data_IF_527568720384
#
_entry.id   IF_527568720384
#
_cell.length_a   1.000
_cell.length_b   1.000
_cell.length_c   1.000
_cell.angle_alpha   90.00
_cell.angle_beta   90.00
_cell.angle_gamma   90.00
#
_symmetry.space_group_name_H-M   'P 1'
#
loop_
_entity.id
_entity.type
_entity.pdbx_description
1 polymer ?
#
# COMPACT_ATOMS: atom_id res chain seq x y z
N UNK A 1 21.02 -12.90 -8.86
CA UNK A 1 20.97 -11.80 -8.88
C UNK A 1 19.52 -11.88 -9.66
N UNK A 2 18.51 -10.33 -8.90
CA UNK A 2 17.25 -10.77 -9.74
C UNK A 2 17.03 -9.31 -10.57
N UNK A 3 16.31 -9.19 -11.67
CA UNK A 3 16.29 -7.70 -12.03
C UNK A 3 15.22 -7.43 -12.14
N UNK A 4 15.27 -6.11 -11.28
CA UNK A 4 13.90 -5.33 -10.62
C UNK A 4 13.53 -4.54 -11.85
N UNK A 5 12.39 -4.09 -11.84
CA UNK A 5 11.71 -2.64 -12.27
C UNK A 5 11.11 -2.13 -11.05
N UNK A 6 11.45 -1.11 -11.02
CA UNK A 6 10.88 0.21 -9.85
C UNK A 6 10.09 1.34 -10.13
N UNK A 7 8.59 0.77 -10.13
CA UNK A 7 7.75 1.60 -10.67
C UNK A 7 7.04 2.75 -9.26
N UNK A 8 7.84 3.82 -9.25
CA UNK A 8 7.75 4.82 -8.43
C UNK A 8 9.00 4.97 -7.34
N UNK A 9 10.23 5.16 -8.18
CA UNK A 9 11.58 5.01 -7.50
C UNK A 9 11.99 6.56 -6.60
N UNK A 10 11.24 7.73 -6.91
CA UNK A 10 11.76 8.88 -5.96
C UNK A 10 10.87 8.99 -4.64
N UNK A 11 9.62 8.25 -4.37
CA UNK A 11 8.45 8.25 -3.36
C UNK A 11 9.59 7.30 -2.08
N UNK A 12 9.05 7.20 -1.13
CA UNK A 12 9.40 6.89 -0.07
C UNK A 12 9.49 5.13 0.02
N UNK A 13 8.79 4.47 -0.55
CA UNK A 13 9.05 3.21 -0.92
C UNK A 13 10.22 3.23 -2.11
N UNK A 14 10.15 3.99 -2.91
CA UNK A 14 11.03 3.59 -4.25
C UNK A 14 12.25 4.12 -3.35
N UNK A 15 12.89 4.94 -2.66
CA UNK A 15 14.20 5.17 -1.93
C UNK A 15 14.28 4.45 -1.27
N UNK A 16 13.57 4.00 -0.32
CA UNK A 16 13.58 2.24 0.40
C UNK A 16 14.48 1.02 -0.36
N UNK A 17 13.87 0.91 -1.55
CA UNK A 17 13.97 -0.03 -2.47
C UNK A 17 15.70 0.28 -3.27
N UNK A 18 16.05 1.60 -3.58
CA UNK A 18 17.40 1.72 -4.12
C UNK A 18 18.10 1.71 -3.10
N UNK A 19 17.93 1.94 -1.35
CA UNK A 19 18.46 1.50 -0.29
C UNK A 19 19.30 -0.11 -0.57
N UNK A 20 17.84 -0.54 -0.36
CA UNK A 20 18.12 -2.05 -0.46
C UNK A 20 19.10 -2.90 -1.59
N UNK A 21 18.66 -1.81 -2.75
CA UNK A 21 20.09 -2.15 -4.24
C UNK A 21 20.77 -2.09 -3.72
N UNK A 22 21.56 -1.03 -3.27
CA UNK A 22 22.67 -0.69 -3.25
C UNK A 22 23.32 -1.65 -2.10
N UNK A 23 23.06 -2.15 -0.78
CA UNK A 23 22.87 -2.62 -0.09
C UNK A 23 22.99 -4.50 -0.41
N UNK A 24 22.39 -4.75 -1.49
CA UNK A 24 22.63 -6.03 -1.97
C UNK A 24 23.14 -6.19 -3.82
N UNK A 25 23.99 -5.73 -4.11
CA UNK A 25 24.96 -5.76 -5.15
C UNK A 25 24.62 -6.94 -6.15
N UNK A 26 24.79 -8.06 -5.64
CA UNK A 26 25.18 -9.40 -6.07
C UNK A 26 23.52 -9.97 -6.16
N UNK A 27 22.89 -9.61 -5.46
CA UNK A 27 21.25 -9.78 -5.54
C UNK A 27 20.17 -9.34 -6.18
N UNK A 28 20.53 -8.21 -6.11
CA UNK A 28 19.51 -7.20 -6.97
C UNK A 28 20.28 -6.00 -7.96
N UNK A 29 19.32 -6.24 -9.10
CA UNK A 29 19.88 -4.81 -10.19
C UNK A 29 18.64 -4.19 -10.55
N UNK A 30 18.78 -3.28 -11.02
CA UNK A 30 17.61 -2.02 -10.88
C UNK A 30 17.98 -1.53 -12.24
N UNK A 31 17.09 -2.47 -13.24
CA UNK A 31 17.17 -2.62 -14.87
C UNK A 31 15.78 -1.71 -15.04
N UNK A 32 15.01 -0.94 -14.66
CA UNK A 32 13.72 0.14 -14.76
C UNK A 32 13.76 1.15 -13.80
N UNK A 33 13.33 1.96 -13.69
CA UNK A 33 12.86 3.11 -12.96
C UNK A 33 11.64 3.63 -13.65
N UNK A 34 10.96 4.32 -12.74
CA UNK A 34 9.83 5.53 -13.06
C UNK A 34 9.54 6.19 -12.23
N UNK A 35 9.61 7.66 -11.91
CA UNK A 35 9.25 8.43 -11.36
C UNK A 35 7.72 9.10 -11.92
N UNK A 36 7.21 10.28 -10.94
CA UNK A 36 5.96 10.92 -11.20
C UNK A 36 6.54 11.99 -11.29
N UNK A 37 6.98 13.01 -10.69
CA UNK A 37 7.40 14.45 -11.27
C UNK A 37 8.91 14.75 -10.60
N UNK A 38 9.70 14.06 -10.19
CA UNK A 38 11.01 14.05 -9.62
C UNK A 38 11.71 13.73 -10.48
N UNK A 39 12.17 14.44 -11.45
CA UNK A 39 13.32 14.20 -12.69
C UNK A 39 14.69 14.68 -12.22
N UNK A 40 15.15 15.38 -11.54
CA UNK A 40 16.38 15.41 -10.79
C UNK A 40 16.93 13.94 -9.39
N UNK A 41 15.93 13.65 -9.10
CA UNK A 41 16.32 12.00 -8.33
C UNK A 41 16.02 11.50 -9.32
N UNK A 42 15.16 10.80 -10.37
CA UNK A 42 15.34 10.26 -10.78
C UNK A 42 16.80 9.94 -11.82
N UNK A 43 17.20 10.99 -12.14
CA UNK A 43 18.41 11.30 -12.97
C UNK A 43 19.91 10.75 -12.27
N UNK A 44 19.88 11.26 -11.04
CA UNK A 44 20.70 10.52 -10.18
C UNK A 44 20.66 9.35 -9.54
N UNK A 45 19.51 8.46 -9.75
CA UNK A 45 19.13 7.51 -9.50
C UNK A 45 19.28 6.92 -10.73
N UNK A 46 19.11 7.03 -11.87
CA UNK A 46 19.95 6.55 -13.34
C UNK A 46 20.96 6.55 -13.50
N UNK A 47 21.90 7.68 -12.89
CA UNK A 47 23.42 7.56 -12.75
C UNK A 47 24.03 6.38 -12.23
N UNK A 48 23.52 6.09 -11.14
CA UNK A 48 23.62 5.68 -10.00
C UNK A 48 23.82 3.39 -10.72
N UNK A 49 22.60 3.66 -10.50
CA UNK A 49 22.39 2.32 -11.25
C UNK A 49 22.21 1.32 -12.53
N UNK A 50 22.52 2.11 -13.62
CA UNK A 50 22.50 2.06 -14.67
C UNK A 50 21.29 1.28 -15.65
N UNK A 51 20.27 1.71 -15.29
CA UNK A 51 18.56 1.46 -15.83
C UNK A 51 18.95 0.75 -17.66
N UNK A 52 18.21 -0.18 -17.88
CA UNK A 52 17.94 0.10 -19.35
C UNK A 52 16.99 1.32 -20.00
N UNK A 53 16.46 1.55 -19.07
CA UNK A 53 15.18 2.17 -19.13
C UNK A 53 14.37 3.14 -17.92
N UNK A 54 14.25 4.15 -18.51
CA UNK A 54 13.61 4.91 -17.40
C UNK A 54 12.22 5.41 -17.51
N UNK A 55 11.38 5.75 -17.27
CA UNK A 55 9.86 6.66 -17.33
C UNK A 55 9.36 7.87 -16.40
N UNK A 56 9.00 9.33 -16.79
CA UNK A 56 8.66 10.00 -16.05
C UNK A 56 7.51 10.70 -16.21
N UNK A 57 6.03 11.03 -15.92
CA UNK A 57 4.95 11.32 -16.10
C UNK A 57 5.02 12.21 -17.02
N UNK A 58 5.77 13.12 -17.03
CA UNK A 58 5.53 14.27 -17.74
C UNK A 58 6.68 14.51 -19.14
N UNK A 59 6.15 14.73 -20.86
CA UNK A 59 6.61 14.31 -21.79
C UNK A 59 7.39 15.24 -21.99
N UNK A 60 7.85 16.41 -21.02
CA UNK A 60 8.53 17.93 -21.10
C UNK A 60 9.55 17.65 -20.30
N UNK A 61 9.48 16.84 -19.43
CA UNK A 61 10.69 16.36 -18.21
C UNK A 61 11.32 15.37 -18.38
N UNK A 62 10.81 14.01 -19.87
CA UNK A 62 11.38 13.22 -20.60
C UNK A 62 12.31 13.56 -21.29
N UNK A 63 11.89 14.79 -21.96
CA UNK A 63 12.79 15.59 -23.02
C UNK A 63 13.88 16.05 -22.07
N UNK A 64 14.10 16.82 -21.62
CA UNK A 64 15.22 17.43 -20.07
C UNK A 64 16.11 15.87 -20.45
N UNK A 65 15.52 14.75 -19.56
CA UNK A 65 16.13 13.54 -19.28
C UNK A 65 16.98 12.52 -20.39
N UNK A 66 16.59 12.92 -21.36
CA UNK A 66 16.90 12.34 -22.52
C UNK A 66 18.35 13.31 -23.15
N UNK A 67 18.72 14.69 -22.64
CA UNK A 67 19.73 15.33 -22.41
C UNK A 67 20.92 15.11 -21.29
N UNK A 68 20.78 14.56 -20.42
CA UNK A 68 20.96 14.29 -19.25
C UNK A 68 21.93 12.67 -18.95
N UNK A 69 21.14 11.52 -20.07
CA UNK A 69 21.11 10.35 -19.79
C UNK A 69 22.00 9.85 -20.85
N UNK A 70 22.71 9.56 -20.96
CA UNK A 70 23.50 9.13 -22.05
C UNK A 70 23.22 7.74 -21.93
N UNK A 71 23.20 6.47 -23.04
CA UNK A 71 22.94 5.36 -22.91
C UNK A 71 21.68 4.72 -22.38
N UNK A 72 20.76 5.76 -21.59
CA UNK A 72 19.72 5.31 -20.85
C UNK A 72 18.57 5.65 -21.73
N UNK A 73 17.49 4.97 -22.03
CA UNK A 73 16.43 4.69 -22.79
C UNK A 73 15.48 5.60 -21.70
N UNK A 74 14.43 6.58 -22.06
CA UNK A 74 14.04 7.77 -21.50
C UNK A 74 12.36 7.37 -22.02
N UNK A 75 11.39 6.99 -21.72
CA UNK A 75 9.74 7.45 -22.01
C UNK A 75 9.21 8.05 -21.27
N UNK A 76 8.03 8.29 -21.20
CA UNK A 76 7.54 9.13 -20.61
C UNK A 76 5.62 8.72 -20.35
N UNK A 77 5.24 8.87 -19.23
CA UNK A 77 3.59 8.76 -19.47
C UNK A 77 3.17 7.63 -19.14
N UNK A 78 1.83 6.76 -19.43
CA UNK A 78 1.02 5.81 -19.23
C UNK A 78 1.95 4.61 -19.62
N UNK A 79 2.13 4.98 -21.68
CA UNK A 79 2.38 4.23 -21.76
C UNK A 79 4.22 3.35 -21.66
N UNK A 80 4.90 4.70 -21.37
CA UNK A 80 6.29 4.75 -20.44
C UNK A 80 6.14 3.37 -19.25
N UNK A 81 5.41 3.98 -18.83
CA UNK A 81 4.95 2.73 -17.42
C UNK A 81 4.82 1.46 -17.66
N UNK A 82 3.81 1.21 -18.41
CA UNK A 82 3.57 -0.01 -19.26
C UNK A 82 4.81 -0.86 -20.19
N UNK A 83 5.69 0.61 -20.49
CA UNK A 83 6.84 -0.32 -21.05
C UNK A 83 7.76 -0.53 -20.55
N UNK A 84 7.74 -0.18 -19.56
CA UNK A 84 8.77 -0.55 -18.08
C UNK A 84 8.19 -1.91 -17.24
N UNK A 85 7.16 -1.73 -17.17
CA UNK A 85 6.49 -2.99 -16.44
C UNK A 85 6.47 -4.32 -17.15
N UNK A 86 6.49 -4.04 -18.83
CA UNK A 86 6.78 -5.08 -19.57
C UNK A 86 7.88 -5.51 -19.97
N UNK A 87 9.28 -5.01 -19.46
CA UNK A 87 10.64 -4.93 -20.03
C UNK A 87 11.24 -6.60 -20.45
N UNK A 88 11.38 -7.27 -21.39
CA UNK A 88 11.97 -8.39 -21.14
C UNK A 88 13.01 -8.97 -19.86
N UNK A 89 13.78 -8.00 -19.66
CA UNK A 89 15.14 -8.32 -18.65
C UNK A 89 14.34 -8.74 -17.52
N UNK A 90 13.26 -7.73 -17.17
CA UNK A 90 12.60 -7.86 -15.71
C UNK A 90 12.42 -9.24 -15.28
N UNK A 91 12.79 -9.78 -14.09
CA UNK A 91 12.52 -10.67 -13.32
C UNK A 91 10.82 -10.72 -12.58
N UNK A 92 11.01 -9.01 -12.47
CA UNK A 92 9.83 -8.70 -11.27
C UNK A 92 9.79 -6.81 -10.87
N UNK A 93 8.41 -6.99 -10.91
CA UNK A 93 8.15 -5.31 -11.01
C UNK A 93 7.53 -4.65 -9.31
N UNK A 94 8.45 -3.82 -8.93
CA UNK A 94 8.34 -3.10 -7.52
C UNK A 94 6.90 -2.27 -7.62
N UNK A 95 5.67 -2.24 -7.54
CA UNK A 95 4.75 -1.09 -7.44
C UNK A 95 4.63 -0.16 -6.60
N UNK A 96 4.74 0.67 -6.28
CA UNK A 96 5.20 1.69 -5.36
C UNK A 96 4.57 3.08 -6.16
N UNK A 97 3.96 3.28 -7.05
CA UNK A 97 3.37 4.06 -7.43
C UNK A 97 1.66 4.68 -6.54
N UNK A 98 1.66 5.52 -5.95
CA UNK A 98 0.50 5.84 -4.89
C UNK A 98 -1.05 5.81 -5.54
N UNK A 99 -2.03 5.40 -5.39
CA UNK A 99 -3.10 5.61 -5.73
C UNK A 99 -3.50 4.56 -6.71
N UNK A 100 -4.04 4.36 -7.84
CA UNK A 100 -4.58 3.71 -8.83
C UNK A 100 -3.88 3.70 -9.64
N UNK A 101 -3.21 4.20 -10.12
CA UNK A 101 -2.36 4.50 -11.44
C UNK A 101 -0.95 3.38 -11.85
N UNK A 102 -1.06 2.87 -10.50
CA UNK A 102 -0.35 1.51 -10.69
C UNK A 102 -0.98 0.45 -11.27
N UNK A 103 -2.24 0.35 -11.53
CA UNK A 103 -3.14 -0.75 -11.32
C UNK A 103 -2.68 -1.52 -13.21
N UNK A 104 -3.20 -0.33 -13.53
CA UNK A 104 -2.37 -0.96 -15.39
C UNK A 104 -1.05 -1.48 -15.65
N UNK A 105 -0.14 -0.60 -14.98
CA UNK A 105 1.29 -1.51 -15.05
C UNK A 105 1.37 -2.81 -14.37
N UNK A 106 0.90 -3.11 -13.21
CA UNK A 106 0.68 -4.28 -12.82
C UNK A 106 0.45 -5.19 -13.53
N UNK A 107 -1.22 -5.25 -13.88
CA UNK A 107 -1.92 -6.33 -14.02
C UNK A 107 -0.56 -6.24 -15.80
N UNK A 108 -0.33 -5.44 -16.51
CA UNK A 108 0.89 -5.63 -17.68
C UNK A 108 1.93 -6.43 -17.47
N UNK A 109 2.58 -6.54 -16.35
CA UNK A 109 3.96 -7.19 -15.65
C UNK A 109 3.26 -8.69 -15.91
N UNK A 110 2.12 -8.60 -14.85
CA UNK A 110 1.46 -10.09 -14.66
C UNK A 110 1.09 -10.80 -15.91
N UNK A 111 0.95 -9.97 -16.81
CA UNK A 111 0.37 -10.63 -18.45
C UNK A 111 1.71 -10.74 -19.28
N UNK A 112 2.58 -10.18 -18.42
CA UNK A 112 4.18 -10.36 -19.36
C UNK A 112 4.84 -11.48 -18.76
N UNK A 113 4.14 -12.01 -17.90
CA UNK A 113 4.38 -13.50 -17.06
C UNK A 113 5.75 -13.06 -15.97
N UNK A 114 5.89 -11.69 -15.26
CA UNK A 114 6.83 -10.80 -14.39
C UNK A 114 5.76 -11.11 -13.22
N UNK A 115 6.55 -11.70 -12.38
CA UNK A 115 6.31 -11.51 -10.73
C UNK A 115 6.03 -9.97 -10.12
N UNK A 116 5.42 -9.89 -9.33
CA UNK A 116 4.85 -8.08 -8.48
C UNK A 116 5.47 -8.18 -7.51
N UNK A 117 5.98 -7.08 -7.34
CA UNK A 117 5.80 -6.96 -5.48
C UNK A 117 5.21 -5.43 -5.33
N UNK A 118 4.38 -5.50 -4.51
CA UNK A 118 3.09 -4.70 -4.21
C UNK A 118 3.64 -3.99 -2.94
N UNK A 119 3.75 -2.44 -3.11
CA UNK A 119 3.87 -2.02 -2.26
C UNK A 119 2.36 -0.79 -2.28
N UNK A 120 1.76 -0.89 -3.52
CA UNK A 120 0.64 0.49 -2.94
C UNK A 120 -0.87 -0.51 -2.98
N UNK A 121 -1.28 -0.39 -1.90
CA UNK A 121 -2.70 -1.24 -1.49
C UNK A 121 -3.57 -1.10 -1.95
N UNK A 122 -3.56 -0.04 -2.92
CA UNK A 122 -4.93 0.57 -3.57
C UNK A 122 -5.42 -0.68 -4.43
N UNK A 123 -3.71 -1.47 -5.42
CA UNK A 123 -4.46 -2.16 -6.45
C UNK A 123 -5.27 -3.14 -5.95
N UNK A 124 -4.83 -4.06 -4.79
CA UNK A 124 -5.65 -4.95 -4.38
C UNK A 124 -6.58 -4.74 -3.42
N UNK A 125 -6.96 -3.49 -3.18
CA UNK A 125 -8.23 -3.03 -2.42
C UNK A 125 -9.48 -2.79 -3.77
N UNK A 126 -8.84 -2.23 -4.77
CA UNK A 126 -9.59 -1.93 -5.70
C UNK A 126 -10.23 -2.90 -6.71
N UNK A 127 -8.99 -3.57 -7.02
CA UNK A 127 -9.13 -4.57 -8.26
C UNK A 127 -8.69 -6.37 -7.77
N UNK A 128 -8.62 -6.65 -6.55
CA UNK A 128 -7.52 -7.65 -5.91
C UNK A 128 -8.28 -8.65 -6.56
N UNK A 129 -9.39 -9.20 -6.73
CA UNK A 129 -10.15 -10.16 -7.66
C UNK A 129 -9.49 -10.50 -8.82
N UNK A 130 -9.49 -9.65 -10.01
CA UNK A 130 -9.04 -9.44 -10.51
C UNK A 130 -7.16 -9.81 -10.81
N UNK A 131 -6.71 -9.18 -10.30
CA UNK A 131 -5.29 -9.05 -9.84
C UNK A 131 -4.72 -9.80 -9.76
N UNK A 132 -5.37 -11.03 -8.36
CA UNK A 132 -5.13 -12.23 -8.02
C UNK A 132 -5.61 -13.61 -9.31
N UNK A 133 -6.62 -13.28 -10.04
CA UNK A 133 -6.95 -13.99 -10.51
C UNK A 133 -5.97 -14.43 -12.11
N UNK A 134 -5.47 -13.09 -12.34
CA UNK A 134 -4.58 -12.81 -13.48
C UNK A 134 -3.29 -13.65 -13.14
N UNK A 135 -2.72 -13.33 -12.01
CA UNK A 135 -2.24 -13.63 -11.45
C UNK A 135 -1.66 -15.37 -11.61
N UNK A 136 -2.36 -15.82 -10.81
CA UNK A 136 -2.88 -17.51 -10.90
C UNK A 136 -2.90 -17.61 -12.38
N UNK A 137 -3.68 -17.31 -13.29
CA UNK A 137 -3.81 -17.60 -14.41
C UNK A 137 -2.03 -17.37 -15.51
N UNK A 138 -1.43 -16.36 -14.72
CA UNK A 138 -0.42 -16.74 -16.13
C UNK A 138 0.77 -16.85 -14.78
N UNK A 139 0.80 -17.68 -13.77
CA UNK A 139 1.22 -18.75 -12.83
C UNK A 139 2.45 -17.83 -12.21
N UNK A 140 2.12 -16.38 -11.98
CA UNK A 140 3.38 -15.66 -11.17
C UNK A 140 3.05 -15.04 -9.48
N UNK A 141 4.51 -14.85 -8.85
CA UNK A 141 3.89 -14.35 -7.11
C UNK A 141 3.65 -12.74 -7.24
N UNK A 142 2.60 -12.36 -5.95
CA UNK A 142 2.08 -11.48 -6.17
C UNK A 142 2.80 -11.44 -4.83
N UNK A 143 3.71 -10.82 -4.71
CA UNK A 143 4.67 -10.71 -3.22
C UNK A 143 4.45 -9.34 -1.90
N UNK A 144 4.53 -8.88 -1.46
CA UNK A 144 3.81 -7.98 -0.09
C UNK A 144 5.00 -7.20 -0.13
N UNK A 145 4.60 -6.35 -0.11
CA UNK A 145 5.59 -5.19 0.54
C UNK A 145 5.45 -4.11 1.58
N UNK A 146 4.18 -3.85 2.24
CA UNK A 146 3.27 -3.68 3.46
C UNK A 146 3.90 -4.98 4.42
N UNK A 147 4.25 -3.78 5.63
CA UNK A 147 4.97 -4.26 6.43
C UNK A 147 4.04 -6.01 7.08
N UNK A 148 3.12 -5.00 7.54
CA UNK A 148 1.99 -6.67 7.95
C UNK A 148 1.48 -7.49 6.99
N UNK A 149 1.75 -7.05 6.06
CA UNK A 149 1.51 -7.92 4.94
C UNK A 149 2.60 -9.37 4.29
N UNK A 150 3.84 -8.82 4.22
CA UNK A 150 4.86 -9.15 4.48
C UNK A 150 5.59 -10.39 5.90
N UNK A 151 4.61 -9.83 6.81
CA UNK A 151 4.85 -10.21 8.12
C UNK A 151 4.00 -11.64 8.56
N UNK A 152 2.43 -11.35 7.61
CA UNK A 152 1.60 -12.56 7.45
C UNK A 152 2.68 -13.68 6.75
N UNK A 153 3.12 -12.91 5.28
CA UNK A 153 3.25 -13.69 4.33
C UNK A 153 5.24 -14.95 4.68
N UNK A 154 5.79 -13.59 5.76
CA UNK A 154 6.79 -14.65 6.48
C UNK A 154 6.03 -16.02 7.43
N UNK A 155 5.00 -15.25 7.97
CA UNK A 155 4.28 -16.57 9.18
C UNK A 155 3.88 -17.45 8.58
N UNK A 156 3.28 -17.39 7.27
CA UNK A 156 2.57 -18.48 6.71
C UNK A 156 3.60 -19.32 5.63
N UNK A 157 4.51 -18.92 5.00
CA UNK A 157 5.72 -19.99 4.55
C UNK A 157 5.69 -21.15 3.96
N UNK A 158 4.54 -20.91 2.85
CA UNK A 158 4.03 -22.08 2.26
C UNK A 158 3.36 -23.09 3.27
N UNK A 159 2.57 -22.64 4.06
CA UNK A 159 1.66 -23.61 5.25
C UNK A 159 0.39 -23.73 4.26
N UNK A 160 -0.21 -24.39 4.27
CA UNK A 160 -1.96 -24.79 4.17
C UNK A 160 -2.47 -23.33 4.80
N UNK A 161 -3.59 -23.11 3.97
CA UNK A 161 -4.32 -22.16 4.50
C UNK A 161 -5.76 -22.37 4.98
N UNK A 162 -5.80 -23.73 5.18
CA UNK A 162 -6.88 -24.86 6.10
C UNK A 162 -6.34 -24.60 7.38
N UNK A 163 -4.97 -24.43 7.40
CA UNK A 163 -4.64 -24.51 8.95
C UNK A 163 -4.81 -23.42 9.21
N UNK A 164 -4.68 -22.55 9.05
CA UNK A 164 -5.37 -20.73 9.67
C UNK A 164 -6.70 -20.75 10.01
N UNK A 165 -6.65 -20.22 11.32
CA UNK A 165 -7.69 -19.78 11.93
C UNK A 165 -7.98 -18.36 11.90
N UNK A 166 -7.14 -17.60 11.75
CA UNK A 166 -7.08 -16.34 11.69
C UNK A 166 -5.96 -15.44 11.15
N UNK A 167 -6.02 -14.35 10.32
CA UNK A 167 -4.82 -13.38 10.42
C UNK A 167 -5.28 -11.95 11.62
N UNK A 168 -4.15 -11.72 12.25
CA UNK A 168 -3.98 -10.71 12.93
C UNK A 168 -3.35 -9.35 12.43
N UNK A 169 -3.47 -8.77 12.34
CA UNK A 169 -3.29 -6.91 12.07
C UNK A 169 -2.92 -6.33 12.79
N UNK A 170 -1.41 -5.99 12.98
CA UNK A 170 -1.33 -5.09 13.92
C UNK A 170 -1.22 -3.35 13.59
N UNK A 171 -1.67 -2.31 14.04
CA UNK A 171 -1.96 -1.44 13.88
C UNK A 171 -1.19 -0.31 14.97
N UNK A 172 -0.51 0.36 15.14
CA UNK A 172 -0.51 1.61 15.97
C UNK A 172 -1.23 2.57 16.64
N UNK A 173 -2.19 2.42 16.11
CA UNK A 173 -3.79 2.97 16.71
C UNK A 173 -3.56 5.03 15.71
N UNK A 174 -2.00 4.90 15.73
CA UNK A 174 -2.39 6.58 15.34
C UNK A 174 -1.79 7.44 16.57
N UNK A 175 -1.87 8.50 16.21
CA UNK A 175 -1.99 9.56 17.31
C UNK A 175 -2.81 9.75 17.93
N UNK A 176 -4.17 9.93 18.16
CA UNK A 176 -4.86 9.42 18.52
C UNK A 176 -5.66 8.29 19.50
N UNK A 177 -5.31 7.89 19.54
CA UNK A 177 -5.00 6.32 20.26
C UNK A 177 -5.37 6.60 21.47
N UNK A 178 -5.09 7.34 22.39
CA UNK A 178 -5.61 8.06 23.57
C UNK A 178 -6.79 9.17 23.64
N UNK A 179 -6.53 9.95 22.57
CA UNK A 179 -7.69 11.28 22.36
C UNK A 179 -9.11 10.68 22.46
N UNK A 180 -9.98 11.24 23.89
CA UNK A 180 -11.34 11.49 23.79
C UNK A 180 -11.81 11.38 22.39
N UNK A 181 -12.95 10.63 22.35
CA UNK A 181 -13.90 10.84 20.92
C UNK A 181 -14.40 12.36 20.87
N UNK A 182 -14.88 12.98 22.06
CA UNK A 182 -15.30 14.03 22.16
C UNK A 182 -14.21 15.79 21.89
N UNK A 183 -13.06 14.96 21.73
CA UNK A 183 -11.87 15.87 21.22
C UNK A 183 -11.44 15.67 20.04
N UNK A 184 -11.96 14.78 19.21
CA UNK A 184 -11.97 14.37 17.80
C UNK A 184 -12.34 15.52 16.91
N UNK A 185 -13.49 16.46 16.91
CA UNK A 185 -14.04 17.25 16.00
C UNK A 185 -12.69 18.85 16.45
N UNK A 186 -12.03 18.58 16.86
CA UNK A 186 -10.93 19.99 17.42
C UNK A 186 -9.27 19.30 16.58
N UNK A 187 -9.36 18.46 15.80
CA UNK A 187 -8.16 17.83 15.99
C UNK A 187 -8.13 18.45 14.16
N UNK A 188 -6.31 18.50 14.27
CA UNK A 188 -5.74 20.00 13.22
C UNK A 188 -4.96 18.76 12.30
N UNK A 189 -5.03 19.56 11.18
CA UNK A 189 -4.28 18.62 10.24
C UNK A 189 -2.72 18.71 10.68
N UNK A 190 -2.11 19.67 11.27
CA UNK A 190 -0.85 19.58 11.89
C UNK A 190 -0.88 18.23 12.99
N UNK A 191 -1.80 17.87 14.00
CA UNK A 191 -1.67 16.63 15.12
C UNK A 191 -1.90 15.67 14.14
N UNK A 192 -2.68 15.53 13.19
CA UNK A 192 -2.68 14.79 12.40
C UNK A 192 -2.17 13.82 11.28
N UNK A 193 -0.65 14.97 10.95
CA UNK A 193 0.35 14.48 10.78
C UNK A 193 1.41 14.05 11.12
N UNK A 194 1.32 13.89 12.76
CA UNK A 194 2.40 13.70 13.30
C UNK A 194 2.64 12.30 13.72
N UNK A 195 2.72 11.65 12.87
CA UNK A 195 2.76 9.67 13.44
C UNK A 195 3.32 9.45 14.54
N UNK A 196 3.56 8.56 15.26
CA UNK A 196 4.11 8.03 16.36
C UNK A 196 5.52 7.27 16.37
N UNK A 197 5.06 6.49 15.29
CA UNK A 197 6.72 5.93 14.95
C UNK A 197 6.94 5.78 13.43
N UNK A 198 6.57 6.37 12.71
CA UNK A 198 6.69 6.18 11.17
C UNK A 198 7.06 7.70 10.27
N UNK A 199 7.86 7.74 9.32
CA UNK A 199 7.81 9.31 8.49
C UNK A 199 7.38 8.93 7.20
N UNK A 200 6.31 9.00 7.26
CA UNK A 200 5.35 8.66 5.75
C UNK A 200 5.02 9.68 4.96
N UNK A 201 4.26 9.59 4.04
CA UNK A 201 3.66 10.84 2.96
C UNK A 201 2.45 10.72 3.74
N UNK A 202 1.84 11.89 3.41
CA UNK A 202 0.78 12.35 3.82
C UNK A 202 -0.44 12.24 3.90
N UNK A 203 -0.88 11.58 2.41
CA UNK A 203 -2.30 10.83 2.54
C UNK A 203 -2.07 9.14 3.61
N UNK A 204 -1.30 8.66 3.28
CA UNK A 204 -1.08 7.35 4.40
C UNK A 204 -1.29 7.79 6.13
N UNK A 205 -0.22 8.84 6.47
CA UNK A 205 -0.19 9.49 7.71
C UNK A 205 -1.40 9.92 8.39
N UNK A 206 -2.49 10.41 7.69
CA UNK A 206 -3.91 10.65 8.02
C UNK A 206 -4.76 9.21 7.74
N UNK A 207 -4.62 8.53 7.15
CA UNK A 207 -5.30 6.95 7.15
C UNK A 207 -4.79 6.58 8.00
N UNK A 208 -3.65 6.27 8.40
CA UNK A 208 -3.30 5.97 10.21
C UNK A 208 -4.06 6.59 11.15
N UNK A 209 -4.04 7.82 11.12
CA UNK A 209 -4.81 8.52 12.40
C UNK A 209 -6.35 7.71 12.21
N UNK A 210 -6.77 8.03 11.05
CA UNK A 210 -8.33 7.78 10.93
C UNK A 210 -8.56 6.14 10.68
N UNK A 211 -7.46 5.66 11.26
CA UNK A 211 -7.37 3.96 10.59
C UNK A 211 -7.88 3.73 9.70
N UNK A 212 -7.88 4.27 8.39
CA UNK A 212 -8.11 3.53 7.45
C UNK A 212 -6.85 2.81 6.50
N UNK A 213 -5.75 3.54 6.89
CA UNK A 213 -4.48 2.31 6.79
C UNK A 213 -5.27 1.05 6.97
N UNK A 214 -5.43 0.59 8.18
CA UNK A 214 -5.49 -0.48 8.68
C UNK A 214 -7.04 -1.43 8.11
N UNK A 215 -7.84 -0.29 7.64
CA UNK A 215 -9.13 -1.23 6.61
C UNK A 215 -8.78 -1.20 5.97
N UNK A 216 -8.29 -0.53 4.93
CA UNK A 216 -7.25 -0.41 3.63
C UNK A 216 -6.86 -2.36 3.45
N UNK A 217 -5.87 -2.69 4.73
CA UNK A 217 -5.08 -3.38 5.00
C UNK A 217 -5.96 -4.65 5.13
N UNK A 218 -7.16 -4.96 5.90
CA UNK A 218 -7.75 -5.79 6.00
C UNK A 218 -8.31 -6.48 4.58
N UNK A 219 -8.83 -5.52 3.74
CA UNK A 219 -9.29 -5.78 2.51
C UNK A 219 -8.00 -6.28 1.80
N UNK A 220 -6.96 -5.87 1.61
CA UNK A 220 -5.51 -6.32 1.20
C UNK A 220 -5.26 -7.75 1.58
N UNK A 221 -5.03 -7.81 3.05
CA UNK A 221 -4.88 -9.15 3.51
C UNK A 221 -6.10 -10.35 2.60
N UNK A 222 -7.05 -10.05 2.99
CA UNK A 222 -8.04 -10.78 2.32
C UNK A 222 -7.67 -11.15 0.73
N UNK A 223 -7.44 -10.41 0.27
CA UNK A 223 -7.15 -10.61 -1.27
C UNK A 223 -5.73 -11.55 -1.66
N UNK A 224 -4.48 -11.12 -1.12
CA UNK A 224 -3.02 -11.74 -0.98
C UNK A 224 -3.18 -12.95 -0.44
N UNK A 225 -3.96 -13.32 0.39
CA UNK A 225 -3.77 -14.55 1.43
C UNK A 225 -5.22 -15.42 1.02
N UNK A 226 -6.19 -14.75 0.19
CA UNK A 226 -7.15 -16.29 0.10
C UNK A 226 -8.06 -15.83 1.17
N UNK A 227 -8.12 -15.32 2.66
CA UNK A 227 -8.18 -15.37 3.53
C UNK A 227 -9.87 -14.81 3.64
N UNK A 228 -11.26 -15.12 4.35
CA UNK A 228 -12.39 -14.42 3.94
C UNK A 228 -11.89 -13.22 5.40
N UNK A 229 -12.86 -12.03 4.93
CA UNK A 229 -12.87 -10.94 6.29
C UNK A 229 -13.38 -11.53 7.70
N UNK A 230 -14.53 -12.14 7.61
CA UNK A 230 -14.16 -12.65 9.46
C UNK A 230 -13.19 -13.19 9.97
N UNK A 231 -12.73 -14.19 8.91
CA UNK A 231 -11.04 -14.37 9.29
C UNK A 231 -9.88 -13.19 9.54
N UNK A 232 -9.77 -12.12 9.47
CA UNK A 232 -9.24 -10.82 9.12
C UNK A 232 -9.18 -9.94 10.33
N UNK A 233 -8.28 -9.85 11.56
CA UNK A 233 -8.78 -9.32 12.88
C UNK A 233 -7.38 -8.38 12.65
N UNK A 234 -8.11 -7.30 13.42
CA UNK A 234 -6.98 -6.04 13.78
C UNK A 234 -6.82 -6.11 15.67
N UNK A 235 -5.49 -5.90 15.78
CA UNK A 235 -5.10 -5.57 17.33
C UNK A 235 -4.45 -4.13 17.06
N UNK A 236 -4.56 -3.36 18.82
CA UNK A 236 -3.14 -2.18 18.22
C UNK A 236 -2.22 -2.79 18.77
N UNK A 237 -1.15 -2.32 18.39
CA UNK A 237 0.38 -2.35 19.00
C UNK A 237 1.35 -1.01 18.62
N UNK A 238 1.00 -0.75 19.49
CA UNK A 238 1.92 0.95 20.13
C UNK A 238 3.42 0.97 19.09
N UNK A 239 3.98 -0.28 19.68
CA UNK A 239 5.68 -0.18 19.31
C UNK A 239 6.11 -0.29 17.97
N UNK A 240 4.74 -0.74 17.20
CA UNK A 240 5.15 -1.67 15.73
C UNK A 240 6.13 -2.62 15.56
N UNK A 241 6.63 -3.49 16.52
CA UNK A 241 7.46 -4.39 16.52
C UNK A 241 7.25 -5.59 16.12
N UNK A 242 6.17 -6.11 16.84
CA UNK A 242 4.89 -7.11 15.96
C UNK A 242 4.81 -6.47 14.91
N UNK A 243 4.95 -7.21 13.78
CA UNK A 243 4.29 -6.36 12.15
C UNK A 243 2.77 -6.99 12.08
N UNK A 244 2.86 -8.24 12.32
CA UNK A 244 1.38 -9.19 11.71
C UNK A 244 1.62 -10.72 12.56
N UNK A 245 0.51 -11.19 12.93
CA UNK A 245 0.45 -12.52 13.48
C UNK A 245 -0.33 -13.36 12.84
N UNK A 246 -0.44 -14.63 13.00
CA UNK A 246 -1.01 -15.80 11.99
C UNK A 246 -1.48 -17.14 13.00
N UNK A 247 -2.93 -17.02 13.37
CA UNK A 247 -3.35 -18.02 14.59
C UNK A 247 -3.87 -19.11 13.63
N UNK A 248 -3.38 -20.22 13.92
CA UNK A 248 -3.70 -21.35 13.19
C UNK A 248 -4.49 -22.50 14.28
N UNK A 249 -5.43 -23.67 13.32
CA UNK A 249 -6.75 -24.08 14.05
C UNK A 249 -5.83 -24.85 15.44
N UNK A 250 -4.84 -25.16 15.71
CA UNK A 250 -4.48 -25.54 17.05
C UNK A 250 -4.41 -24.90 18.06
N UNK A 251 -4.53 -23.38 17.72
CA UNK A 251 -3.97 -22.29 19.19
C UNK A 251 -2.88 -21.72 18.72
N UNK A 252 -1.49 -22.19 18.25
CA UNK A 252 -0.84 -21.53 18.22
C UNK A 252 -0.84 -20.36 17.19
N UNK A 253 0.35 -19.24 17.83
CA UNK A 253 0.45 -18.45 16.99
C UNK A 253 1.98 -17.84 16.34
N UNK A 254 1.79 -17.78 15.10
CA UNK A 254 3.52 -17.32 14.86
C UNK A 254 3.02 -15.77 14.62
N UNK A 255 4.38 -14.94 14.88
CA UNK A 255 4.51 -13.59 14.46
C UNK A 255 5.97 -13.44 14.03
N UNK A 256 5.69 -12.40 13.16
CA UNK A 256 6.94 -11.53 12.69
C UNK A 256 7.27 -10.16 13.55
N UNK A 257 8.35 -10.31 13.56
CA UNK A 257 9.21 -9.11 14.51
C UNK A 257 10.16 -7.84 14.27
N UNK A 258 10.32 -7.27 14.15
CA UNK A 258 11.79 -6.16 14.34
C UNK A 258 11.40 -4.95 14.17
N UNK A 259 12.36 -4.13 14.68
CA UNK A 259 12.50 -2.83 14.49
C UNK A 259 12.19 -2.23 13.40
N UNK A 260 10.81 -1.01 13.30
CA UNK A 260 9.99 -0.64 12.01
C UNK A 260 11.33 -0.22 10.85
N UNK A 261 11.13 -0.47 9.59
CA UNK A 261 12.11 -0.20 8.92
C UNK A 261 11.53 -0.85 7.44
N UNK A 262 10.69 -0.39 6.53
CA UNK A 262 10.61 -0.53 5.42
C UNK A 262 11.36 -1.59 4.07
N UNK A 263 12.88 -1.34 4.12
CA UNK A 263 14.01 -2.06 3.76
C UNK A 263 13.58 -3.58 4.00
N UNK A 264 13.17 -3.95 5.41
CA UNK A 264 13.66 -5.45 5.61
C UNK A 264 11.93 -6.12 4.46
N UNK A 265 10.99 -5.76 4.88
CA UNK A 265 9.83 -6.48 3.64
C UNK A 265 10.23 -6.12 2.56
N UNK A 266 10.94 -4.81 1.48
CA UNK A 266 11.20 -5.05 0.47
C UNK A 266 12.22 -5.74 0.41
N UNK A 267 13.19 -5.65 1.03
CA UNK A 267 14.20 -6.96 0.77
C UNK A 267 13.82 -8.10 0.69
N UNK A 268 12.65 -8.82 1.33
CA UNK A 268 11.70 -9.92 1.35
C UNK A 268 11.26 -9.92 0.32
N UNK A 269 11.18 -9.43 -0.35
CA UNK A 269 10.00 -9.29 -1.52
C UNK A 269 10.63 -9.70 -2.83
N UNK A 270 12.15 -9.14 -2.14
CA UNK A 270 13.24 -8.74 -3.65
C UNK A 270 14.05 -9.56 -3.93
N UNK A 271 14.47 -10.73 -2.79
CA UNK A 271 15.39 -11.94 -2.59
C UNK A 271 14.62 -12.98 -2.26
N UNK A 272 13.34 -12.97 -1.89
CA UNK A 272 12.11 -14.49 -2.01
C UNK A 272 12.52 -15.73 -3.04
N UNK A 273 12.54 -16.56 -2.70
CA UNK A 273 12.38 -17.51 -1.13
C UNK A 273 13.64 -17.13 -0.84
N UNK A 274 14.39 -16.64 -0.82
CA UNK A 274 15.87 -16.78 -0.07
C UNK A 274 15.81 -15.65 1.35
N UNK A 275 16.47 -16.03 2.18
CA UNK A 275 17.05 -14.79 3.24
C UNK A 275 18.25 -14.64 2.81
N UNK A 276 18.50 -13.01 2.54
CA UNK A 276 19.88 -12.62 2.35
C UNK A 276 20.18 -12.03 3.88
N UNK A 277 21.53 -11.90 4.05
CA UNK A 277 21.86 -11.23 5.27
C UNK A 277 21.98 -9.63 5.26
N UNK A 278 21.84 -9.12 5.97
CA UNK A 278 21.57 -7.60 6.39
C UNK A 278 21.56 -6.99 7.58
N UNK A 279 22.38 -6.18 7.62
CA UNK A 279 22.53 -5.53 9.18
C UNK A 279 21.80 -4.47 9.11
N UNK A 280 21.24 -3.69 8.77
CA UNK A 280 20.67 -2.46 8.42
C UNK A 280 19.01 -2.61 9.63
N UNK A 281 18.78 -3.78 9.88
CA UNK A 281 17.28 -3.75 10.52
C UNK A 281 18.03 -4.89 12.03
N UNK A 282 18.00 -4.23 13.75
CA UNK A 282 18.33 -5.16 14.91
C UNK A 282 17.50 -4.99 15.53
N UNK A 283 16.90 -5.77 16.12
CA UNK A 283 16.03 -5.62 17.36
C UNK A 283 17.02 -6.36 18.71
N UNK A 284 16.72 -5.28 19.60
CA UNK A 284 17.03 -5.52 20.88
C UNK A 284 15.76 -5.44 21.84
N UNK A 285 15.82 -6.69 22.09
CA UNK A 285 14.55 -7.22 22.97
C UNK A 285 14.82 -6.99 24.42
N UNK A 286 15.85 -6.82 25.04
CA UNK A 286 16.81 -6.30 26.16
C UNK A 286 16.09 -4.80 26.68
N UNK A 287 16.49 -4.38 25.91
CA UNK A 287 15.78 -2.40 25.27
C UNK A 287 14.38 -2.53 25.45
N UNK A 288 13.88 -3.23 24.64
CA UNK A 288 12.52 -3.07 24.18
C UNK A 288 11.63 -3.56 25.50
N UNK A 289 12.12 -4.20 26.40
CA UNK A 289 11.31 -5.21 27.41
C UNK A 289 10.14 -5.37 27.44
N UNK A 290 9.15 -4.79 27.18
CA UNK A 290 7.53 -5.91 26.54
C UNK A 290 7.21 -5.13 25.49
N UNK A 291 6.05 -5.35 25.14
CA UNK A 291 4.93 -5.36 24.05
C UNK A 291 3.36 -5.20 24.84
N UNK A 292 2.79 -4.00 24.14
CA UNK A 292 1.70 -3.75 24.70
C UNK A 292 0.56 -4.20 22.97
N UNK A 293 -0.66 -4.88 23.91
CA UNK A 293 -1.94 -4.81 23.04
C UNK A 293 -2.93 -4.16 23.74
N UNK A 294 -3.60 -3.68 22.64
CA UNK A 294 -5.21 -3.20 22.76
C UNK A 294 -6.19 -3.48 22.12
N UNK A 295 -7.01 -3.72 22.07
CA UNK A 295 -8.47 -3.85 21.44
C UNK A 295 -8.60 -2.43 20.79
N UNK A 296 -8.77 -3.02 19.02
CA UNK A 296 -9.18 -1.59 18.70
C UNK A 296 -10.93 -1.02 19.09
N UNK A 297 -10.98 0.64 19.01
CA UNK A 297 -12.12 1.04 18.96
C UNK A 297 -12.78 1.15 17.72
N UNK A 298 -13.99 -0.09 17.39
CA UNK A 298 -14.72 0.68 16.52
C UNK A 298 -15.90 1.90 16.45
N UNK A 299 -15.97 2.47 17.39
CA UNK A 299 -16.81 3.67 17.89
C UNK A 299 -16.28 4.53 17.42
N UNK A 300 -14.70 4.59 17.96
CA UNK A 300 -13.74 5.85 17.76
C UNK A 300 -13.43 6.15 16.16
N UNK A 301 -13.05 4.85 15.86
CA UNK A 301 -12.51 4.62 14.42
C UNK A 301 -13.42 3.46 13.59
N UNK A 302 -14.64 4.71 13.28
CA UNK A 302 -15.62 4.05 12.32
C UNK A 302 -15.24 3.32 10.60
N UNK A 303 -13.72 3.51 10.24
CA UNK A 303 -13.09 3.05 8.98
C UNK A 303 -12.70 1.96 9.58
N UNK A 304 -12.29 1.27 10.52
CA UNK A 304 -12.40 -0.20 10.27
C UNK A 304 -13.74 -0.94 10.23
N UNK A 305 -14.77 -0.11 10.70
CA UNK A 305 -15.87 -0.91 10.30
C UNK A 305 -16.69 -0.45 8.96
N UNK A 306 -16.01 0.38 8.21
CA UNK A 306 -16.66 0.42 7.03
C UNK A 306 -15.55 -0.18 6.01
N UNK A 307 -14.09 -0.45 6.42
CA UNK A 307 -13.44 -1.57 5.61
C UNK A 307 -13.62 -2.92 5.70
N UNK A 308 -14.25 -3.29 6.75
CA UNK A 308 -14.65 -4.49 7.02
C UNK A 308 -15.94 -4.80 6.16
N UNK A 309 -16.93 -3.71 6.41
CA UNK A 309 -18.07 -3.97 5.30
C UNK A 309 -17.23 -4.10 3.79
N UNK A 310 -16.94 -3.01 3.38
CA UNK A 310 -16.31 -3.17 2.04
C UNK A 310 -15.51 -4.65 1.53
N UNK A 311 -15.21 -5.03 2.45
CA UNK A 311 -14.26 -6.20 1.93
C UNK A 311 -15.37 -7.46 2.16
N UNK A 312 -16.43 -7.21 3.16
CA UNK A 312 -17.21 -8.46 3.16
C UNK A 312 -18.63 -8.99 2.36
N UNK A 313 -19.15 -7.16 1.51
CA UNK A 313 -19.85 -7.35 0.08
C UNK A 313 -19.16 -7.37 -1.13
N UNK A 314 -17.81 -6.55 -1.10
CA UNK A 314 -16.84 -7.10 -2.34
C UNK A 314 -17.24 -5.80 -3.51
N UNK A 315 -16.81 -6.39 -4.40
CA UNK A 315 -17.51 -6.32 -5.98
C UNK A 315 -16.87 -4.70 -6.41
N UNK A 316 -17.17 -3.86 -6.28
CA UNK A 316 -17.20 -1.98 -6.54
C UNK A 316 -17.06 -1.59 -5.15
N UNK A 317 -17.44 -2.06 -3.98
CA UNK A 317 -17.44 -1.33 -2.67
C UNK A 317 -15.87 -1.22 -2.61
N UNK A 318 -15.26 -1.60 -2.67
CA UNK A 318 -13.83 -1.36 -1.57
C UNK A 318 -13.14 -0.07 -2.92
N UNK A 319 -13.18 0.26 -4.20
CA UNK A 319 -12.95 0.89 -4.89
C UNK A 319 -13.62 2.01 -4.33
N UNK A 320 -14.85 1.95 -3.98
CA UNK A 320 -15.78 3.29 -3.71
C UNK A 320 -15.02 3.49 -2.50
N UNK A 321 -15.11 2.66 -1.54
CA UNK A 321 -14.37 3.31 0.00
C UNK A 321 -13.16 3.60 -0.56
N UNK A 322 -12.45 3.44 -1.30
CA UNK A 322 -10.88 4.09 -1.45
C UNK A 322 -10.76 5.11 -1.74
N UNK A 323 -11.75 5.08 -3.05
CA UNK A 323 -11.83 6.77 -3.87
C UNK A 323 -12.32 8.04 -3.24
N UNK A 324 -13.36 7.80 -2.11
CA UNK A 324 -13.87 8.52 -1.32
C UNK A 324 -13.16 8.89 -0.32
N UNK A 325 -12.56 8.01 0.35
CA UNK A 325 -11.07 8.67 1.25
C UNK A 325 -9.90 9.49 0.79
N UNK A 326 -9.60 9.19 -0.36
CA UNK A 326 -8.53 9.81 -0.95
C UNK A 326 -9.49 11.29 -0.77
N UNK A 327 -10.44 11.38 -1.07
CA UNK A 327 -11.18 13.04 -1.99
C UNK A 327 -11.49 13.60 -0.12
N UNK A 328 -11.94 12.90 0.84
CA UNK A 328 -12.24 13.26 2.40
C UNK A 328 -10.91 13.70 2.59
N UNK A 329 -9.80 12.98 2.44
CA UNK A 329 -8.23 13.34 3.32
C UNK A 329 -8.15 14.46 2.70
N UNK A 330 -7.62 14.26 1.36
CA UNK A 330 -7.78 15.37 0.58
C UNK A 330 -8.07 17.45 1.25
N UNK A 331 -9.80 16.67 1.34
CA UNK A 331 -10.51 18.06 1.73
C UNK A 331 -9.99 18.15 3.06
N UNK A 332 -9.68 17.33 3.70
CA UNK A 332 -9.41 17.66 5.36
C UNK A 332 -7.94 18.67 5.77
N UNK A 333 -7.06 18.10 5.22
CA UNK A 333 -6.10 18.89 4.23
C UNK A 333 -5.54 19.80 3.91
N UNK A 334 -6.49 19.72 2.86
CA UNK A 334 -7.13 21.67 2.64
C UNK A 334 -7.63 22.58 3.57
N UNK A 335 -8.12 21.61 4.71
CA UNK A 335 -8.98 22.56 5.80
C UNK A 335 -10.60 22.77 5.28
N UNK A 336 -10.86 22.05 4.73
CA UNK A 336 -12.58 22.27 4.11
C UNK A 336 -13.60 21.49 4.95
N UNK A 337 -13.30 20.19 5.65
CA UNK A 337 -13.82 19.44 6.73
C UNK A 337 -13.07 19.44 7.67
N UNK A 338 -13.85 18.60 8.80
CA UNK A 338 -13.03 18.50 10.16
C UNK A 338 -12.75 16.93 9.84
N UNK A 339 -11.93 16.36 11.10
CA UNK A 339 -11.18 15.27 10.76
C UNK A 339 -12.47 13.52 11.34
N UNK A 340 -13.43 14.15 11.71
CA UNK A 340 -14.61 13.50 11.78
C UNK A 340 -15.26 12.91 10.59
N UNK A 341 -15.76 14.38 9.99
CA UNK A 341 -16.41 14.39 8.28
C UNK A 341 -15.43 13.24 7.08
N UNK A 342 -13.94 12.95 7.82
CA UNK A 342 -13.59 11.63 6.91
C UNK A 342 -14.10 10.16 6.83
N UNK A 343 -14.95 9.86 8.09
CA UNK A 343 -15.17 8.52 7.88
C UNK A 343 -17.22 9.32 7.31
N UNK A 344 -17.44 9.97 7.65
CA UNK A 344 -19.04 10.39 7.39
C UNK A 344 -18.97 10.27 6.01
N UNK A 345 -18.07 11.47 5.42
CA UNK A 345 -18.21 11.72 3.73
C UNK A 345 -17.98 9.94 3.59
N UNK A 346 -17.20 9.50 3.81
CA UNK A 346 -16.64 7.87 3.07
C UNK A 346 -17.80 6.67 2.93
N UNK A 347 -18.71 7.10 4.09
CA UNK A 347 -20.34 6.15 4.97
C UNK A 347 -20.63 6.43 4.01
N UNK A 348 -21.43 8.09 3.63
CA UNK A 348 -22.11 8.73 2.51
C UNK A 348 -22.15 7.98 1.69
N UNK A 349 -20.88 8.37 1.10
CA UNK A 349 -20.32 8.16 -0.48
C UNK A 349 -20.92 5.93 -0.73
N UNK A 350 -20.42 5.61 0.20
CA UNK A 350 -20.79 3.83 0.19
C UNK A 350 -22.09 3.63 0.59
N UNK A 351 -22.98 4.38 1.02
CA UNK A 351 -24.66 4.13 1.20
C UNK A 351 -24.95 4.61 -0.03
N UNK A 352 -24.59 5.14 -0.94
CA UNK A 352 -24.95 5.93 -2.10
C UNK A 352 -24.84 4.86 -3.57
N UNK A 353 -23.67 4.04 -3.30
CA UNK A 353 -23.17 3.01 -4.62
C UNK A 353 -24.62 2.46 -4.09
N UNK A 354 -24.14 1.54 -5.56
CA UNK A 354 -24.80 0.49 -5.86
C UNK A 354 -24.32 -0.50 -6.71
N UNK A 355 -23.47 -1.44 -6.02
CA UNK A 355 -22.59 -2.23 -5.86
C UNK A 355 -22.85 -3.30 -7.11
N UNK A 356 -21.94 -4.08 -7.68
CA UNK A 356 -21.53 -4.50 -8.75
C UNK A 356 -20.83 -5.63 -8.46
N UNK A 357 -21.37 -6.66 -8.31
CA UNK A 357 -20.86 -8.02 -7.70
C UNK A 357 -19.20 -8.92 -8.06
N UNK A 358 -19.59 -8.72 -9.50
CA UNK A 358 -18.33 -9.39 -10.21
C UNK A 358 -18.05 -8.22 -11.21
N UNK A 359 -17.18 -7.34 -10.77
CA UNK A 359 -16.92 -6.30 -11.68
C UNK A 359 -15.71 -6.55 -12.61
N UNK A 360 -16.28 -6.23 -13.89
CA UNK A 360 -15.11 -5.90 -14.66
C UNK A 360 -14.49 -4.79 -14.44
N UNK A 361 -12.37 -4.88 -14.93
CA UNK A 361 -12.49 -3.26 -14.89
C UNK A 361 -12.39 -2.57 -14.90
N UNK A 362 -13.16 -1.95 -16.13
CA UNK A 362 -13.75 -1.09 -16.67
C UNK A 362 -15.26 -0.50 -15.48
N UNK A 363 -15.79 -1.48 -15.12
CA UNK A 363 -16.74 -1.13 -14.08
C UNK A 363 -16.24 -0.64 -12.43
N UNK A 364 -14.77 -0.87 -12.73
CA UNK A 364 -14.21 -0.70 -11.20
C UNK A 364 -13.57 0.66 -11.33
N UNK A 365 -13.31 1.08 -12.54
CA UNK A 365 -12.69 2.35 -12.73
C UNK A 365 -13.69 3.52 -13.00
N UNK A 366 -14.78 2.74 -13.32
CA UNK A 366 -16.19 3.55 -13.09
C UNK A 366 -16.47 3.79 -12.22
N UNK A 367 -16.83 3.28 -10.94
CA UNK A 367 -17.15 3.05 -10.11
C UNK A 367 -16.24 3.94 -8.75
N UNK A 368 -14.74 4.19 -9.24
CA UNK A 368 -13.80 5.07 -9.03
C UNK A 368 -14.07 6.34 -9.04
N UNK A 369 -14.57 6.43 -10.60
CA UNK A 369 -14.54 8.19 -10.65
C UNK A 369 -15.81 8.29 -10.37
N UNK A 370 -17.13 7.77 -10.47
CA UNK A 370 -17.98 7.89 -9.42
C UNK A 370 -18.12 8.22 -8.03
N UNK A 371 -17.59 7.75 -7.34
CA UNK A 371 -17.06 7.72 -5.90
C UNK A 371 -16.28 9.01 -5.62
N UNK A 372 -15.43 9.18 -6.62
CA UNK A 372 -14.58 10.63 -6.45
C UNK A 372 -15.21 12.11 -6.97
N UNK A 373 -16.15 11.76 -7.81
CA UNK A 373 -17.25 12.66 -8.11
C UNK A 373 -18.35 12.68 -6.89
N UNK A 374 -18.83 12.17 -6.18
CA UNK A 374 -19.97 11.88 -5.20
C UNK A 374 -19.18 12.61 -3.86
N UNK A 375 -18.26 11.67 -3.68
CA UNK A 375 -17.12 12.51 -2.52
C UNK A 375 -17.22 14.03 -2.43
N UNK A 376 -16.65 14.44 -4.04
CA UNK A 376 -16.53 15.93 -3.84
C UNK A 376 -18.01 16.76 -3.44
N UNK A 377 -18.84 16.36 -4.21
CA UNK A 377 -20.31 16.54 -3.46
C UNK A 377 -20.93 16.70 -2.40
N UNK A 378 -20.01 15.65 -1.51
CA UNK A 378 -20.31 15.28 -0.30
C UNK A 378 -19.66 16.30 0.48
N UNK A 379 -18.34 16.43 0.57
CA UNK A 379 -17.75 17.38 1.18
C UNK A 379 -17.80 18.90 0.98
N UNK A 380 -18.36 19.45 -0.36
CA UNK A 380 -18.94 20.45 -0.82
C UNK A 380 -19.99 20.87 -0.15
N UNK A 381 -20.84 20.10 -0.18
CA UNK A 381 -22.13 20.22 0.91
C UNK A 381 -21.98 20.56 2.43
N UNK A 382 -20.72 20.92 3.01
CA UNK A 382 -20.15 21.16 4.13
C UNK A 382 -19.79 22.27 4.48
N UNK A 383 -19.57 23.03 3.56
CA UNK A 383 -19.17 24.56 3.24
C UNK A 383 -20.60 25.70 3.43
N UNK A 384 -21.51 24.88 3.21
CA UNK A 384 -22.88 25.38 2.94
C UNK A 384 -23.56 25.64 4.50
N UNK A 385 -23.38 25.06 5.84
CA UNK A 385 -24.03 25.31 6.57
C UNK A 385 -23.72 25.95 8.22
N UNK A 386 -22.14 26.24 7.63
CA UNK A 386 -21.41 26.94 8.56
C UNK A 386 -21.34 28.66 8.24
#
# INVERSE_FOLDING_TARGET
MKNVVLLGSTGSIGTSTTRVARDLPDDIRLVGLAAGGNAELLAEQARQFHPELVSIASPGKAAELRTQLDGIRVASGDEGLIELATLPSADIVLVAIVGTAGLQPALAAIRAGKDIAVASKEILVMAGEIVMAEARKHGVNVLPVDSEHSAIFQCLDGRELDSVRRLILTASGGPFRQTTIDDFAGITVEQALKHPSWVMGRKITIDSATMFNKGLEMIEARWLFGIPMPQVDVIVHPQSVVHSMVEFVDGSILSQLCTPDMCLPIQYALTWPSRVASDRVQTDFAALGRLDFEAPDFAKFPALGQARRAGEVSGTLPAVLNAANEIAVDAFCDGQVSFTDISDAVGQVMDRHRVIEHPTLDEILDADQWARKTARDVVGFGQAIA
#
